data_IF_179066706111
#
_entry.id   IF_179066706111
#
_cell.length_a   1.000
_cell.length_b   1.000
_cell.length_c   1.000
_cell.angle_alpha   90.00
_cell.angle_beta   90.00
_cell.angle_gamma   90.00
#
_symmetry.space_group_name_H-M   'P 1'
#
loop_
_entity.id
_entity.type
_entity.pdbx_description
1 polymer ?
#
# COMPACT_ATOMS: atom_id res chain seq x y z
N UNK A 1 -5.51 8.80 11.45
CA UNK A 1 -5.54 6.96 11.51
C UNK A 1 -4.55 7.28 10.34
N UNK A 2 -3.76 6.00 10.75
CA UNK A 2 -2.33 5.61 8.81
C UNK A 2 -2.99 4.44 8.61
N UNK A 3 -2.09 5.05 7.21
CA UNK A 3 -2.69 3.62 5.97
C UNK A 3 -1.29 4.34 5.06
N UNK A 4 -0.80 2.51 5.46
CA UNK A 4 0.59 2.34 4.58
C UNK A 4 0.19 1.90 3.36
N UNK A 5 1.12 2.08 2.30
CA UNK A 5 0.67 1.27 1.43
C UNK A 5 1.85 0.44 0.79
N UNK A 6 1.70 -0.43 0.43
CA UNK A 6 2.56 -1.71 -0.51
C UNK A 6 3.43 -1.15 -2.14
N UNK A 7 3.37 -1.94 -2.69
CA UNK A 7 4.20 -1.32 -4.00
C UNK A 7 3.05 -1.83 -5.39
N UNK A 8 2.23 -3.11 -4.61
CA UNK A 8 1.20 -3.45 -5.32
C UNK A 8 0.15 -2.75 -5.35
N UNK A 9 -0.60 -2.19 -4.47
CA UNK A 9 -1.37 -1.14 -3.95
C UNK A 9 -0.74 -0.03 -4.80
N UNK A 10 0.16 0.71 -4.76
CA UNK A 10 0.47 2.06 -5.76
C UNK A 10 0.53 1.82 -7.14
N UNK A 11 0.75 0.47 -7.59
CA UNK A 11 0.30 0.07 -8.98
C UNK A 11 -1.23 -0.25 -9.22
N UNK A 12 -2.06 -0.47 -8.50
CA UNK A 12 -3.32 -0.65 -8.45
C UNK A 12 -4.12 0.96 -9.43
N UNK A 13 -3.81 1.73 -9.53
CA UNK A 13 -4.56 2.76 -10.21
C UNK A 13 -4.51 2.86 -11.69
N UNK A 14 -3.39 2.30 -12.04
CA UNK A 14 -2.95 2.33 -13.52
C UNK A 14 -3.26 0.69 -13.86
N UNK A 15 -3.58 -0.36 -13.15
CA UNK A 15 -3.93 -1.50 -13.61
C UNK A 15 -5.24 -2.08 -13.61
N UNK A 16 -5.75 -1.19 -12.74
CA UNK A 16 -7.50 -1.40 -12.48
C UNK A 16 -8.17 0.00 -12.93
N UNK A 17 -7.79 1.05 -13.32
CA UNK A 17 -7.95 2.53 -13.29
C UNK A 17 -8.97 3.04 -12.27
N UNK A 18 -8.44 3.00 -10.80
CA UNK A 18 -8.82 3.45 -9.60
C UNK A 18 -8.55 4.58 -9.47
N UNK A 19 -9.04 5.54 -8.58
CA UNK A 19 -8.60 6.72 -7.84
C UNK A 19 -8.38 5.82 -6.31
N UNK A 20 -7.01 6.45 -6.11
CA UNK A 20 -6.62 5.17 -4.95
C UNK A 20 -7.09 6.20 -3.69
N UNK A 21 -7.06 7.64 -3.56
CA UNK A 21 -7.17 8.39 -2.81
C UNK A 21 -8.58 8.36 -2.38
N UNK A 22 -9.55 8.62 -3.65
CA UNK A 22 -10.96 8.64 -3.00
C UNK A 22 -10.98 7.39 -2.33
N UNK A 23 -10.77 6.04 -3.30
CA UNK A 23 -11.18 4.46 -2.24
C UNK A 23 -10.65 4.61 -0.98
N UNK A 24 -10.03 4.86 -0.82
CA UNK A 24 -9.02 5.18 0.55
C UNK A 24 -10.29 6.38 1.71
N UNK A 25 -10.37 6.95 1.15
CA UNK A 25 -10.82 8.16 1.24
C UNK A 25 -12.94 7.70 1.84
N UNK A 26 -13.20 6.78 0.98
CA UNK A 26 -14.13 6.15 0.78
C UNK A 26 -14.88 5.14 1.84
N UNK A 27 -13.41 4.82 2.02
CA UNK A 27 -13.62 3.05 3.25
C UNK A 27 -13.28 3.59 4.77
N UNK A 28 -12.19 4.79 4.50
CA UNK A 28 -11.62 5.00 6.12
C UNK A 28 -12.32 6.52 6.05
N UNK A 29 -12.58 7.52 5.41
CA UNK A 29 -12.77 9.00 5.77
C UNK A 29 -11.34 9.32 5.50
N UNK A 30 -11.38 10.85 6.23
CA UNK A 30 -9.75 11.56 5.94
C UNK A 30 -8.53 10.52 6.71
N UNK A 31 -7.41 10.22 6.61
CA UNK A 31 -6.57 9.31 6.81
C UNK A 31 -5.08 9.98 6.48
N UNK A 32 -3.87 9.88 7.04
CA UNK A 32 -2.74 9.94 6.80
C UNK A 32 -2.21 8.57 5.82
N UNK A 33 -1.83 8.87 4.25
CA UNK A 33 -1.16 7.85 3.40
C UNK A 33 0.49 7.92 3.21
N UNK A 34 0.83 6.82 4.00
CA UNK A 34 2.54 6.72 4.17
C UNK A 34 2.98 5.61 3.23
N UNK A 35 4.43 5.86 2.57
CA UNK A 35 5.20 4.64 2.09
C UNK A 35 6.37 4.73 2.24
N UNK A 36 6.48 3.19 2.88
CA UNK A 36 7.65 2.53 3.47
C UNK A 36 8.84 3.51 2.53
N UNK A 37 10.05 3.48 2.73
CA UNK A 37 11.41 3.77 1.96
C UNK A 37 11.31 2.66 1.32
N UNK A 38 11.41 1.33 2.00
CA UNK A 38 12.30 0.36 0.86
C UNK A 38 11.01 0.28 -0.70
N UNK A 39 10.29 0.68 -0.38
CA UNK A 39 8.98 0.47 -1.85
C UNK A 39 9.14 1.23 -2.61
N UNK A 40 9.79 2.76 -2.63
CA UNK A 40 10.54 3.42 -3.61
C UNK A 40 11.09 2.94 -4.41
N UNK A 41 12.21 1.94 -3.60
CA UNK A 41 13.51 1.51 -4.21
C UNK A 41 13.11 0.12 -4.82
N UNK A 42 11.77 -0.45 -4.67
CA UNK A 42 10.96 -1.34 -5.39
C UNK A 42 10.68 -1.11 -6.51
N UNK A 43 9.78 0.00 -6.49
CA UNK A 43 9.05 0.96 -7.46
C UNK A 43 10.23 1.38 -8.73
N UNK A 44 11.43 1.67 -8.46
CA UNK A 44 12.30 2.58 -9.17
C UNK A 44 12.85 1.16 -10.11
N UNK A 45 13.50 -0.14 -8.96
CA UNK A 45 13.56 -1.04 -9.99
C UNK A 45 12.84 -1.70 -10.74
N UNK A 46 11.15 -1.86 -10.29
CA UNK A 46 10.37 -2.03 -11.46
C UNK A 46 10.28 -0.90 -12.54
N UNK A 47 10.26 -0.29 -12.50
CA UNK A 47 9.96 1.02 -13.81
C UNK A 47 11.01 0.90 -15.12
N UNK A 48 11.92 -0.12 -14.60
CA UNK A 48 12.41 -0.46 -15.56
C UNK A 48 12.13 -0.88 -16.42
N UNK A 49 11.21 -1.84 -15.99
CA UNK A 49 10.41 -3.08 -17.17
C UNK A 49 8.88 -2.72 -17.20
N UNK A 50 8.20 -2.26 -16.25
CA UNK A 50 6.83 -1.44 -15.99
C UNK A 50 6.61 -0.72 -16.05
N UNK A 51 5.25 -0.14 -16.97
CA UNK A 51 5.12 1.28 -17.28
C UNK A 51 4.24 1.71 -15.69
N UNK A 52 3.29 0.52 -15.56
CA UNK A 52 2.46 0.43 -14.56
C UNK A 52 3.70 1.02 -13.01
N UNK A 53 4.49 0.51 -12.71
CA UNK A 53 5.67 0.59 -11.82
C UNK A 53 6.16 2.29 -12.22
N UNK A 54 6.55 2.82 -13.26
CA UNK A 54 7.28 4.29 -12.89
C UNK A 54 6.02 5.32 -12.55
N UNK A 55 4.55 4.89 -13.04
CA UNK A 55 3.59 5.74 -12.79
C UNK A 55 3.47 5.64 -11.07
N UNK A 56 3.62 4.87 -10.38
CA UNK A 56 3.63 3.98 -9.18
C UNK A 56 4.51 5.02 -8.75
N UNK A 57 5.61 4.89 -8.98
CA UNK A 57 6.30 5.72 -8.12
C UNK A 57 6.31 7.07 -8.22
N UNK A 58 5.55 7.58 -9.34
CA UNK A 58 5.78 9.39 -9.52
C UNK A 58 4.24 8.95 -8.50
N UNK A 59 3.43 8.28 -7.99
CA UNK A 59 2.00 8.64 -7.40
C UNK A 59 2.62 8.53 -5.92
N UNK A 60 3.16 7.56 -5.83
CA UNK A 60 4.09 7.51 -4.10
C UNK A 60 5.24 8.54 -3.56
N UNK A 61 5.30 9.36 -4.55
CA UNK A 61 6.11 10.80 -4.22
C UNK A 61 5.03 11.77 -4.03
N UNK A 62 3.90 11.99 -3.49
CA UNK A 62 2.31 12.36 -3.56
C UNK A 62 2.56 12.59 -1.66
N UNK A 63 2.63 11.28 -1.15
CA UNK A 63 2.27 10.45 -0.26
C UNK A 63 3.75 11.02 0.88
N UNK A 64 3.41 10.65 2.27
CA UNK A 64 4.24 10.82 3.22
C UNK A 64 5.57 9.71 3.30
N UNK A 65 6.02 10.10 3.24
CA UNK A 65 7.78 8.33 3.43
C UNK A 65 7.62 8.20 4.80
N UNK A 66 7.83 7.24 4.96
CA UNK A 66 7.91 6.95 6.88
C UNK A 66 9.56 5.67 6.12
N UNK A 67 10.19 6.02 7.20
CA UNK A 67 11.64 5.19 7.03
C UNK A 67 11.55 3.89 7.98
N UNK A 68 12.39 2.96 7.16
CA UNK A 68 12.08 1.55 7.83
C UNK A 68 13.51 0.90 7.27
N UNK A 69 13.32 -0.09 8.15
CA UNK A 69 15.08 -1.06 8.13
C UNK A 69 14.86 -2.17 6.88
N UNK A 70 13.66 -2.50 7.64
CA UNK A 70 13.61 -3.81 6.60
C UNK A 70 13.39 -3.80 4.93
N UNK A 71 13.37 -4.32 4.46
CA UNK A 71 12.90 -4.23 2.68
C UNK A 71 11.47 -5.74 2.46
N UNK A 72 10.79 -4.97 0.89
CA UNK A 72 9.71 -5.57 0.87
C UNK A 72 8.69 -5.62 1.81
N UNK A 73 7.82 -6.47 1.97
CA UNK A 73 6.71 -6.78 2.22
C UNK A 73 7.03 -6.39 4.34
N UNK A 74 8.13 -7.10 4.67
CA UNK A 74 8.65 -6.48 5.97
C UNK A 74 8.60 -5.40 6.64
N UNK A 75 9.04 -4.59 5.31
CA UNK A 75 8.88 -3.01 5.66
C UNK A 75 8.09 -2.74 5.67
N UNK A 76 6.84 -3.21 5.08
CA UNK A 76 5.91 -2.30 4.96
C UNK A 76 5.11 -3.07 5.98
N UNK A 77 5.20 -4.12 6.97
CA UNK A 77 4.57 -4.98 7.85
C UNK A 77 5.55 -4.03 9.68
N UNK A 78 6.44 -3.69 9.30
CA UNK A 78 7.31 -2.51 9.84
C UNK A 78 6.68 -1.54 10.51
N UNK A 79 6.43 -1.00 8.97
CA UNK A 79 5.65 0.52 9.15
C UNK A 79 4.30 0.75 9.47
N UNK A 80 3.77 -0.73 9.22
CA UNK A 80 1.91 -1.03 9.88
C UNK A 80 2.07 -1.10 11.42
N UNK A 81 3.02 -1.76 12.05
CA UNK A 81 3.10 -1.87 13.36
C UNK A 81 3.70 -0.87 14.31
N UNK A 82 4.78 -0.27 13.89
CA UNK A 82 5.46 1.45 14.14
C UNK A 82 3.83 2.36 14.23
N UNK A 83 3.22 2.31 13.08
CA UNK A 83 2.01 3.50 12.84
C UNK A 83 0.97 3.31 13.48
N UNK A 84 0.67 1.37 13.82
CA UNK A 84 -0.72 1.55 14.32
C UNK A 84 -1.80 1.22 12.67
N UNK A 85 -1.00 0.84 12.18
CA UNK A 85 -1.70 1.54 10.77
C UNK A 85 -3.09 0.29 9.95
N UNK A 86 -3.28 0.56 9.07
CA UNK A 86 -4.16 -0.06 8.17
C UNK A 86 -2.96 -0.44 7.22
N UNK A 87 -2.98 -1.66 6.59
CA UNK A 87 -2.15 -1.62 5.31
C UNK A 87 -2.58 -1.98 4.11
N UNK A 88 -2.95 -0.58 2.55
CA UNK A 88 -3.82 -1.81 1.62
C UNK A 88 -2.48 -2.56 0.76
N UNK A 89 -3.05 -3.54 0.26
CA UNK A 89 -2.22 -4.54 -0.56
C UNK A 89 -3.31 -5.78 -1.31
N UNK A 90 -3.07 -5.92 -2.21
CA UNK A 90 -3.35 -7.24 -3.26
C UNK A 90 -2.84 -8.59 -2.51
N UNK A 91 -1.98 -8.55 -2.71
CA UNK A 91 -0.90 -9.69 -2.34
C UNK A 91 -2.09 -10.97 -0.93
N UNK A 92 -2.41 -11.88 -2.06
CA UNK A 92 -3.54 -12.51 -0.61
C UNK A 92 -2.26 -13.05 0.25
N UNK A 93 -1.23 -13.77 0.13
CA UNK A 93 -0.57 -14.11 0.95
C UNK A 93 0.05 -13.33 1.90
N UNK A 94 0.70 -12.30 1.54
CA UNK A 94 0.73 -10.88 2.77
C UNK A 94 -0.18 -10.44 3.42
N UNK A 95 -1.11 -10.50 2.54
CA UNK A 95 -2.64 -9.77 3.68
C UNK A 95 -3.03 -11.09 4.77
N UNK A 96 -2.59 -12.17 4.45
CA UNK A 96 -3.13 -13.41 5.47
C UNK A 96 -1.63 -13.00 6.73
N UNK A 97 -0.55 -12.94 6.17
CA UNK A 97 0.20 -12.30 7.39
C UNK A 97 -0.07 -11.56 8.23
N UNK A 98 0.03 -10.47 7.32
CA UNK A 98 -1.02 -9.08 8.22
C UNK A 98 -1.68 -9.17 9.04
N UNK A 99 -2.65 -10.16 9.00
CA UNK A 99 -3.76 -10.29 9.30
C UNK A 99 -3.38 -10.89 10.91
N UNK A 100 -2.55 -12.13 10.68
CA UNK A 100 -2.31 -13.02 11.81
C UNK A 100 -1.42 -12.13 12.65
N UNK A 101 -0.89 -10.81 12.45
CA UNK A 101 0.25 -10.04 13.13
C UNK A 101 -1.17 -9.04 13.72
N UNK A 102 -2.13 -8.87 13.42
CA UNK A 102 -3.46 -8.38 14.05
C UNK A 102 -3.13 -7.06 13.23
N UNK A 103 -3.03 -6.51 11.85
CA UNK A 103 -2.75 -5.67 11.26
C UNK A 103 -3.99 -5.51 10.40
N UNK A 104 -5.27 -4.62 10.04
CA UNK A 104 -6.15 -4.23 9.33
C UNK A 104 -5.88 -4.13 7.90
N UNK A 105 -6.37 -5.21 7.00
CA UNK A 105 -5.82 -5.23 5.44
C UNK A 105 -7.38 -4.55 4.58
N UNK A 106 -6.73 -3.83 4.03
CA UNK A 106 -7.97 -2.93 2.70
C UNK A 106 -6.96 -3.83 1.46
N UNK A 107 -8.07 -4.38 0.45
CA UNK A 107 -7.79 -4.82 -0.71
C UNK A 107 -9.17 -4.60 -1.20
N UNK A 108 -8.51 -5.21 -2.91
CA UNK A 108 -9.36 -4.85 -3.98
C UNK A 108 -10.52 -5.76 -4.06
N UNK A 109 -11.55 -5.66 -3.91
CA UNK A 109 -12.59 -6.45 -4.46
C UNK A 109 -13.56 -5.99 -5.57
N UNK A 110 -13.61 -7.06 -6.35
CA UNK A 110 -14.16 -6.21 -8.27
C UNK A 110 -12.84 -5.17 -8.50
N UNK A 111 -13.72 -4.20 -8.40
CA UNK A 111 -13.20 -2.60 -8.42
C UNK A 111 -13.20 -1.82 -7.72
N UNK A 112 -13.27 -1.55 -6.38
CA UNK A 112 -13.36 -1.08 -5.10
C UNK A 112 -12.61 -1.67 -3.74
N UNK A 113 -12.03 -0.74 -2.83
CA UNK A 113 -11.25 -1.04 -1.78
C UNK A 113 -12.50 -1.70 -0.94
N UNK A 114 -12.14 -2.39 0.28
CA UNK A 114 -12.96 -3.17 0.83
C UNK A 114 -11.69 -3.07 1.85
N UNK A 115 -12.22 -2.65 3.51
CA UNK A 115 -11.66 -3.38 4.51
C UNK A 115 -11.90 -5.08 4.47
N UNK A 116 -10.97 -5.78 4.34
CA UNK A 116 -10.81 -7.13 4.82
C UNK A 116 -11.18 -7.51 6.38
N UNK A 117 -12.54 -7.86 6.57
CA UNK A 117 -12.54 -8.58 7.82
C UNK A 117 -12.29 -9.87 8.10
N UNK A 118 -11.91 -9.84 9.11
CA UNK A 118 -11.31 -11.58 9.51
C UNK A 118 -12.20 -12.30 9.74
#
# INVERSE_FOLDING_TARGET
MNVVLDANALMMPFEYRLNLDLEIKRVLGNVNILVPSCILGELERLSRKRWEAKAALQLAKKYEMIEVEKLGDNGVLEAAKKLNAYVVTNDRAFARILKKEGIKVISMKQNHLVIEND
#
